data_IF_372596734660
#
_entry.id   IF_372596734660
#
_cell.length_a   1.000
_cell.length_b   1.000
_cell.length_c   1.000
_cell.angle_alpha   90.00
_cell.angle_beta   90.00
_cell.angle_gamma   90.00
#
_symmetry.space_group_name_H-M   'P 1'
#
loop_
_entity.id
_entity.type
_entity.pdbx_description
1 polymer ?
#
# COMPACT_ATOMS: atom_id res chain seq x y z
N UNK A 1 1.73 -3.37 9.02
CA UNK A 1 2.29 -4.49 7.86
C UNK A 1 1.84 -3.66 6.45
N UNK A 2 1.32 -3.27 6.22
CA UNK A 2 1.08 -2.08 4.66
C UNK A 2 2.70 -1.82 4.34
N UNK A 3 3.22 -0.74 5.59
CA UNK A 3 4.68 0.02 5.05
C UNK A 3 5.76 -1.02 4.84
N UNK A 4 5.53 -2.67 5.45
CA UNK A 4 6.59 -3.17 5.09
C UNK A 4 6.51 -4.03 3.49
N UNK A 5 5.13 -4.37 3.29
CA UNK A 5 4.66 -5.02 1.94
C UNK A 5 4.93 -3.61 0.63
N UNK A 6 4.56 -2.56 1.38
CA UNK A 6 5.42 -1.04 0.19
C UNK A 6 6.55 -1.12 -0.08
N UNK A 7 7.99 -1.26 1.29
CA UNK A 7 8.98 -1.42 1.38
C UNK A 7 9.57 -2.27 0.18
N UNK A 8 8.88 -3.57 0.90
CA UNK A 8 9.31 -4.76 -0.63
C UNK A 8 9.05 -4.62 -1.49
N UNK A 9 8.02 -4.23 -2.35
CA UNK A 9 7.69 -3.81 -3.64
C UNK A 9 8.09 -2.67 -4.26
N UNK A 10 8.58 -2.00 -3.85
CA UNK A 10 9.40 -0.43 -4.28
C UNK A 10 10.97 -0.83 -4.17
N UNK A 11 11.40 -1.58 -3.18
CA UNK A 11 12.39 -2.01 -2.67
C UNK A 11 13.50 -0.79 -1.97
N UNK A 12 12.35 -0.40 -1.26
CA UNK A 12 13.02 1.11 -0.50
C UNK A 12 13.27 1.12 1.16
N UNK A 13 13.64 1.34 1.90
CA UNK A 13 13.79 0.84 3.39
C UNK A 13 12.83 1.78 3.90
N UNK A 14 12.35 1.72 4.93
CA UNK A 14 11.19 2.18 5.66
C UNK A 14 11.32 3.59 6.10
N UNK A 15 12.45 4.12 6.42
CA UNK A 15 13.20 4.98 6.41
C UNK A 15 13.18 6.40 5.66
N UNK A 16 13.25 5.85 4.18
CA UNK A 16 13.15 6.71 2.91
C UNK A 16 11.56 6.64 2.28
N UNK A 17 10.75 5.86 3.14
CA UNK A 17 9.50 5.47 2.85
C UNK A 17 8.32 7.13 3.54
N UNK A 18 8.45 7.80 2.61
CA UNK A 18 7.21 9.07 3.24
C UNK A 18 6.17 8.22 2.97
N UNK A 19 4.98 8.39 4.21
CA UNK A 19 4.10 8.21 3.90
C UNK A 19 2.59 9.38 3.89
N UNK A 20 3.58 10.54 3.37
CA UNK A 20 2.74 11.79 3.02
C UNK A 20 3.07 11.61 1.77
N UNK A 21 3.71 11.15 0.98
CA UNK A 21 3.71 11.15 -0.52
C UNK A 21 2.81 10.19 -1.04
N UNK A 22 2.36 10.49 -2.36
CA UNK A 22 1.74 9.72 -3.23
C UNK A 22 2.66 8.30 -3.44
N UNK A 23 2.08 6.81 -3.04
CA UNK A 23 2.62 5.81 -3.99
C UNK A 23 3.67 5.86 -5.43
N UNK A 24 2.71 6.61 -5.83
CA UNK A 24 3.09 7.27 -7.53
C UNK A 24 4.69 7.88 -7.42
N UNK A 25 4.45 9.02 -6.67
CA UNK A 25 6.23 9.47 -6.48
C UNK A 25 6.70 9.40 -5.82
N UNK A 26 6.65 7.99 -5.11
CA UNK A 26 7.79 6.95 -4.09
C UNK A 26 7.98 6.01 -5.90
N UNK A 27 7.39 5.82 -6.95
CA UNK A 27 7.91 4.75 -8.06
C UNK A 27 6.97 3.86 -8.39
N UNK A 28 5.51 3.82 -7.56
CA UNK A 28 4.25 2.52 -7.63
C UNK A 28 4.09 2.45 -9.03
N UNK A 29 4.27 1.32 -9.18
CA UNK A 29 3.69 1.31 -10.88
C UNK A 29 2.45 0.51 -11.09
N UNK A 30 1.64 -0.03 -12.16
CA UNK A 30 0.65 -0.59 -11.79
C UNK A 30 1.12 -2.14 -11.52
N UNK A 31 2.30 -2.69 -12.47
CA UNK A 31 2.58 -3.85 -11.72
C UNK A 31 2.88 -4.25 -10.08
N UNK A 32 3.74 -3.22 -9.84
CA UNK A 32 3.47 -3.24 -8.06
C UNK A 32 2.23 -2.77 -7.44
N UNK A 33 1.83 -2.37 -8.17
CA UNK A 33 -0.05 -1.91 -7.36
C UNK A 33 -0.76 -3.78 -7.30
N UNK A 34 -0.76 -4.64 -7.85
CA UNK A 34 -0.99 -5.69 -8.52
C UNK A 34 -0.29 -6.66 -7.42
N UNK A 35 1.26 -6.48 -7.05
CA UNK A 35 1.91 -7.26 -6.13
C UNK A 35 1.39 -6.70 -4.66
N UNK A 36 1.69 -5.72 -4.51
CA UNK A 36 1.22 -4.87 -3.10
C UNK A 36 -0.36 -5.64 -2.73
N UNK A 37 -1.35 -5.40 -3.67
CA UNK A 37 -2.50 -5.67 -3.48
C UNK A 37 -2.42 -7.50 -3.05
N UNK A 38 -2.00 -8.21 -3.88
CA UNK A 38 -1.56 -9.82 -3.52
C UNK A 38 -1.07 -10.05 -2.01
N UNK A 39 -0.26 -9.17 -1.69
CA UNK A 39 0.62 -9.13 -0.54
C UNK A 39 -0.55 -8.89 0.58
N UNK A 40 -1.15 -7.38 0.55
CA UNK A 40 -2.33 -7.76 1.67
C UNK A 40 -3.32 -8.34 1.54
N UNK A 41 -3.95 -8.62 0.44
CA UNK A 41 -4.94 -10.21 0.60
C UNK A 41 -4.28 -11.20 0.60
N UNK A 42 -3.25 -11.62 0.80
CA UNK A 42 -2.41 -13.03 1.45
C UNK A 42 -2.20 -12.78 3.02
N UNK A 43 -2.01 -11.93 3.41
CA UNK A 43 -1.15 -10.74 4.60
C UNK A 43 -2.14 -10.36 5.61
N UNK A 44 -3.19 -9.93 4.89
CA UNK A 44 -4.44 -9.31 5.67
C UNK A 44 -5.60 -9.63 5.82
N UNK A 45 -6.03 -10.39 4.29
CA UNK A 45 -7.24 -10.83 3.89
C UNK A 45 -8.15 -9.52 3.07
N UNK A 46 -7.53 -7.91 3.46
CA UNK A 46 -8.23 -7.31 3.14
C UNK A 46 -8.13 -7.34 1.31
N UNK A 47 -8.50 -7.19 0.31
CA UNK A 47 -8.97 -6.95 -1.37
C UNK A 47 -9.15 -5.31 -1.03
N UNK A 48 -7.87 -4.90 -1.64
CA UNK A 48 -7.89 -3.60 -1.89
C UNK A 48 -8.17 -3.39 -3.35
N UNK A 49 -8.92 -2.74 -4.15
CA UNK A 49 -8.99 -2.65 -5.75
C UNK A 49 -7.81 -1.92 -6.44
N UNK A 50 -7.04 -2.79 -6.88
CA UNK A 50 -5.97 -2.24 -7.51
C UNK A 50 -5.71 -1.18 -8.23
N UNK A 51 -6.75 -0.63 -9.16
CA UNK A 51 -7.34 0.46 -10.02
C UNK A 51 -7.34 1.80 -9.00
N UNK A 52 -7.60 1.87 -7.69
CA UNK A 52 -7.33 3.00 -6.70
C UNK A 52 -6.14 3.20 -6.59
N UNK A 53 -5.18 2.19 -6.62
CA UNK A 53 -3.37 2.47 -6.18
C UNK A 53 -2.81 3.60 -7.09
N UNK A 54 -2.63 3.43 -8.14
CA UNK A 54 -2.32 4.51 -9.34
C UNK A 54 -2.57 5.72 -9.44
N UNK A 55 -3.64 5.80 -8.84
CA UNK A 55 -4.65 7.25 -8.51
C UNK A 55 -3.98 8.44 -7.30
N UNK A 56 -2.49 8.28 -7.32
CA UNK A 56 -2.12 9.15 -6.07
C UNK A 56 -2.43 9.33 -4.64
N UNK A 57 -3.04 8.20 -4.35
CA UNK A 57 -3.50 7.98 -2.99
C UNK A 57 -2.30 8.36 -1.93
N UNK A 58 -1.97 8.42 -1.03
CA UNK A 58 -1.60 8.73 0.32
C UNK A 58 -1.23 7.86 0.67
N UNK A 59 -0.09 6.71 0.98
CA UNK A 59 0.10 5.79 1.68
C UNK A 59 -0.58 6.02 3.17
N UNK A 60 -0.41 7.40 3.94
CA UNK A 60 -1.39 7.51 5.08
C UNK A 60 -2.83 7.04 5.09
N UNK A 61 -3.31 7.43 4.15
CA UNK A 61 -4.52 7.10 3.33
C UNK A 61 -5.18 5.86 3.58
N UNK A 62 -4.00 5.02 3.17
CA UNK A 62 -4.15 3.57 2.53
C UNK A 62 -4.58 3.03 3.69
N UNK A 63 -2.92 3.38 4.36
CA UNK A 63 -2.93 2.61 5.96
C UNK A 63 -4.08 3.06 6.84
N UNK A 64 -4.53 4.34 6.63
CA UNK A 64 -5.55 4.85 7.66
C UNK A 64 -7.15 3.91 7.59
N UNK A 65 -7.68 3.49 5.62
CA UNK A 65 -8.54 3.13 5.75
C UNK A 65 -8.55 1.11 5.57
N UNK A 66 -7.14 1.33 5.84
CA UNK A 66 -6.50 -0.16 6.36
C UNK A 66 -7.17 -0.64 7.69
N UNK A 67 -6.43 0.22 8.38
CA UNK A 67 -6.78 0.50 9.57
C UNK A 67 -8.20 0.42 10.17
N UNK A 68 -9.27 1.22 9.50
CA UNK A 68 -10.31 1.02 9.79
C UNK A 68 -11.33 0.28 9.03
N UNK A 69 -10.88 -0.22 7.91
CA UNK A 69 -11.18 -1.49 7.76
C UNK A 69 -10.92 -3.04 8.28
N UNK A 70 -9.76 -2.91 9.21
CA UNK A 70 -9.24 -4.22 9.85
C UNK A 70 -9.55 -3.86 11.45
N UNK A 71 -10.87 -3.43 11.69
CA UNK A 71 -11.71 -3.87 12.66
C UNK A 71 -12.64 -4.56 12.55
N UNK A 72 -11.86 -6.49 12.69
CA UNK A 72 -13.04 -7.59 12.44
C UNK A 72 -13.54 -7.54 14.02
N UNK A 73 -15.00 -7.77 13.72
CA UNK A 73 -15.80 -8.19 15.14
C UNK A 73 -15.24 -9.48 15.63
#
# INVERSE_FOLDING_TARGET
>A
MVIAAVCEVLGVARADLDPRRSLRDLGLDSLMAVQLRKQLKTGCGVDITAGRLPGGESLERIVRDLTVAAEPV
#
